data_IF_481683341040
#
_entry.id   IF_481683341040
#
_cell.length_a   1.000
_cell.length_b   1.000
_cell.length_c   1.000
_cell.angle_alpha   90.00
_cell.angle_beta   90.00
_cell.angle_gamma   90.00
#
_symmetry.space_group_name_H-M   'P 1'
#
loop_
_entity.id
_entity.type
_entity.pdbx_description
1 polymer ?
#
# COMPACT_ATOMS: atom_id res chain seq x y z
N UNK A 1 -20.61 14.08 18.63
CA UNK A 1 -19.24 15.58 17.84
C UNK A 1 -19.18 14.58 16.41
N UNK A 2 -20.40 13.60 16.16
CA UNK A 2 -20.53 13.32 14.35
C UNK A 2 -21.95 13.16 14.18
N UNK A 3 -22.36 13.74 12.76
CA UNK A 3 -23.52 14.28 12.38
C UNK A 3 -24.27 12.61 12.21
N UNK A 4 -23.22 11.82 11.53
CA UNK A 4 -23.70 10.86 11.03
C UNK A 4 -22.93 9.41 10.83
N UNK A 5 -23.39 8.16 10.35
CA UNK A 5 -22.57 6.83 10.56
C UNK A 5 -21.58 6.75 8.92
N UNK A 6 -21.20 7.57 8.50
CA UNK A 6 -20.76 7.95 7.23
C UNK A 6 -19.63 8.83 7.68
N UNK A 7 -19.72 9.92 8.55
CA UNK A 7 -18.47 10.99 9.23
C UNK A 7 -17.97 9.59 9.94
N UNK A 8 -18.24 9.21 10.81
CA UNK A 8 -18.00 7.95 11.95
C UNK A 8 -16.89 7.13 10.99
N UNK A 9 -17.25 6.90 9.78
CA UNK A 9 -16.65 5.49 9.11
C UNK A 9 -15.90 5.95 8.26
N UNK A 10 -15.57 7.66 7.73
CA UNK A 10 -14.67 8.49 7.11
C UNK A 10 -13.61 9.15 8.60
N UNK A 11 -13.66 9.11 9.54
CA UNK A 11 -12.92 9.36 10.30
C UNK A 11 -12.11 8.53 10.62
N UNK A 12 -12.76 7.02 10.69
CA UNK A 12 -12.27 5.79 11.07
C UNK A 12 -11.30 5.01 10.02
N UNK A 13 -11.55 5.65 8.75
CA UNK A 13 -10.51 5.12 7.33
C UNK A 13 -9.34 6.28 7.70
N UNK A 14 -9.48 7.43 7.80
CA UNK A 14 -9.09 8.53 7.85
C UNK A 14 -7.44 7.86 9.01
N UNK A 15 -8.08 8.04 10.45
CA UNK A 15 -7.33 7.66 11.57
C UNK A 15 -6.18 6.55 11.51
N UNK A 16 -6.83 5.14 10.83
CA UNK A 16 -5.93 4.17 10.26
C UNK A 16 -5.28 4.32 9.67
N UNK A 17 -5.26 5.14 8.15
CA UNK A 17 -4.09 5.25 7.50
C UNK A 17 -3.18 6.52 7.73
N UNK A 18 -4.08 7.35 8.83
CA UNK A 18 -2.76 8.08 8.98
C UNK A 18 -1.61 7.72 10.14
N UNK A 19 -2.12 6.95 11.13
CA UNK A 19 -1.65 6.22 11.69
C UNK A 19 -0.97 5.14 11.08
N UNK A 20 -1.18 4.09 10.86
CA UNK A 20 0.06 3.24 9.64
C UNK A 20 1.16 4.20 8.99
N UNK A 21 0.49 5.53 7.99
CA UNK A 21 1.69 6.15 7.57
C UNK A 21 2.78 6.88 8.43
N UNK A 22 2.42 6.99 9.38
CA UNK A 22 3.45 7.42 10.26
C UNK A 22 3.89 6.05 10.76
N UNK A 23 3.54 4.93 11.30
CA UNK A 23 5.06 3.92 11.22
C UNK A 23 5.54 3.66 10.17
N UNK A 24 4.98 4.06 8.91
CA UNK A 24 5.92 3.86 7.50
C UNK A 24 7.61 4.82 7.23
N UNK A 25 7.05 6.02 8.00
CA UNK A 25 7.94 6.91 7.60
C UNK A 25 8.51 6.92 8.60
N UNK A 26 8.41 6.21 10.05
CA UNK A 26 9.49 5.79 10.46
C UNK A 26 10.63 4.62 10.46
N UNK A 27 9.99 3.78 9.77
CA UNK A 27 10.44 2.67 8.96
C UNK A 27 11.43 3.10 8.00
N UNK A 28 10.90 4.27 7.21
CA UNK A 28 11.79 4.60 5.78
C UNK A 28 12.29 5.73 5.91
N UNK A 29 12.87 6.23 7.46
CA UNK A 29 13.71 6.95 7.71
C UNK A 29 15.21 6.09 8.81
N UNK A 30 14.93 5.09 8.68
CA UNK A 30 16.16 4.16 9.11
C UNK A 30 17.04 3.70 8.70
N UNK A 31 18.05 4.10 8.74
CA UNK A 31 19.63 3.74 7.55
C UNK A 31 19.72 2.23 7.30
N UNK A 32 19.36 2.19 5.86
CA UNK A 32 19.52 0.87 5.65
C UNK A 32 19.14 0.93 3.89
N UNK A 33 19.30 -0.73 3.35
CA UNK A 33 18.98 -0.59 1.80
C UNK A 33 17.58 -0.84 1.77
N UNK A 34 16.68 -0.32 1.14
CA UNK A 34 15.47 0.44 0.94
C UNK A 34 14.43 -0.41 0.28
N UNK A 35 15.05 -1.54 -0.42
CA UNK A 35 14.34 -2.69 -0.90
C UNK A 35 13.61 -3.48 0.47
N UNK A 36 14.54 -3.99 1.80
CA UNK A 36 13.90 -4.72 2.58
C UNK A 36 13.19 -3.43 3.39
N UNK A 37 13.08 -2.61 3.36
CA UNK A 37 12.26 -1.30 3.67
C UNK A 37 11.00 -1.39 3.38
N UNK A 38 10.88 -1.33 2.41
CA UNK A 38 9.79 -1.52 1.07
C UNK A 38 8.99 -2.61 1.31
N UNK A 39 9.67 -4.08 1.75
CA UNK A 39 9.17 -5.66 1.49
C UNK A 39 8.70 -5.16 2.95
N UNK A 40 9.02 -4.67 4.02
CA UNK A 40 8.46 -4.48 5.25
C UNK A 40 7.17 -3.67 5.50
N UNK A 41 7.55 -2.46 5.16
CA UNK A 41 5.86 -1.76 4.80
C UNK A 41 5.09 -2.68 3.99
N UNK A 42 5.02 -2.52 2.64
CA UNK A 42 3.98 -3.47 2.12
C UNK A 42 3.37 -5.05 3.04
N UNK A 43 4.15 -5.59 3.25
CA UNK A 43 3.64 -6.97 4.02
C UNK A 43 3.20 -6.42 5.08
N UNK A 44 3.58 -4.98 6.09
CA UNK A 44 2.76 -4.42 7.42
C UNK A 44 1.19 -4.40 6.98
N UNK A 45 1.27 -3.91 5.75
CA UNK A 45 -0.27 -3.24 4.84
C UNK A 45 -0.72 -4.47 4.63
N UNK A 46 -0.40 -5.37 4.19
CA UNK A 46 -1.14 -6.77 3.89
C UNK A 46 -1.61 -7.52 5.47
N UNK A 47 -0.73 -7.88 5.96
CA UNK A 47 -0.90 -8.06 7.47
C UNK A 47 -1.80 -7.22 8.10
N UNK A 48 -1.97 -6.06 8.10
CA UNK A 48 -3.00 -5.13 8.91
C UNK A 48 -4.08 -5.39 8.38
N UNK A 49 -4.18 -5.38 7.01
CA UNK A 49 -5.55 -5.32 6.01
C UNK A 49 -6.29 -6.50 6.32
N UNK A 50 -5.34 -7.58 6.41
CA UNK A 50 -6.26 -9.02 7.18
C UNK A 50 -6.44 -9.21 8.33
N UNK A 51 -5.96 -8.78 9.16
CA UNK A 51 -6.25 -8.88 10.58
C UNK A 51 -7.64 -7.60 10.94
N UNK A 52 -7.45 -6.92 10.13
CA UNK A 52 -8.76 -5.89 9.87
C UNK A 52 -9.94 -5.92 9.06
N UNK A 53 -9.71 -7.45 8.18
CA UNK A 53 -10.85 -8.02 7.24
C UNK A 53 -11.88 -7.66 7.36
N UNK A 54 -12.59 -7.58 8.46
CA UNK A 54 -14.29 -7.56 8.32
C UNK A 54 -14.24 -5.60 8.35
N UNK A 55 -13.32 -4.96 8.55
CA UNK A 55 -13.67 -4.04 8.45
C UNK A 55 -13.24 -3.38 7.25
N UNK A 56 -12.16 -3.69 6.16
CA UNK A 56 -11.94 -3.86 5.21
C UNK A 56 -13.23 -4.25 3.86
N UNK A 57 -14.08 -5.77 4.43
CA UNK A 57 -15.54 -5.90 4.02
C UNK A 57 -16.44 -4.87 3.84
N UNK A 58 -16.49 -4.42 5.04
CA UNK A 58 -17.55 -2.86 5.28
C UNK A 58 -17.21 -2.02 4.77
N UNK A 59 -15.51 -1.52 4.31
CA UNK A 59 -15.05 -0.42 3.96
C UNK A 59 -15.81 -0.89 1.89
N UNK A 60 -15.68 -2.18 1.62
CA UNK A 60 -15.77 -2.49 0.36
C UNK A 60 -17.66 -1.91 0.24
N UNK A 61 -18.17 -2.72 1.35
CA UNK A 61 -19.84 -2.68 1.28
C UNK A 61 -20.30 -0.76 0.79
N UNK A 62 -19.52 0.08 2.50
CA UNK A 62 -19.73 0.92 2.30
C UNK A 62 -19.23 1.81 0.97
N UNK A 63 -18.17 1.83 0.44
CA UNK A 63 -17.78 2.40 -1.14
C UNK A 63 -18.87 1.73 -2.04
N UNK A 64 -19.52 0.25 -2.16
CA UNK A 64 -20.33 -0.10 -3.10
C UNK A 64 -21.73 0.67 -3.12
N UNK A 65 -22.09 1.03 -1.97
CA UNK A 65 -23.41 1.59 -1.39
C UNK A 65 -23.17 3.26 -2.13
N UNK A 66 -21.80 3.89 -1.90
CA UNK A 66 -21.97 5.28 -2.05
C UNK A 66 -21.79 5.43 -3.86
N UNK A 67 -21.30 4.78 -4.04
CA UNK A 67 -21.28 4.78 -5.72
C UNK A 67 -22.49 4.72 -6.00
N UNK A 68 -23.23 4.17 -5.68
CA UNK A 68 -25.01 3.93 -6.49
C UNK A 68 -25.86 5.49 -6.14
N UNK A 69 -25.27 6.11 -4.76
CA UNK A 69 -25.25 7.31 -4.53
C UNK A 69 -24.76 8.76 -5.69
N UNK A 70 -24.30 8.65 -6.38
CA UNK A 70 -23.60 9.47 -7.20
C UNK A 70 -22.26 10.70 -6.63
N UNK A 71 -22.31 10.41 -5.12
CA UNK A 71 -21.03 10.92 -4.50
C UNK A 71 -19.82 10.37 -5.08
N UNK A 72 -18.54 11.75 -5.55
CA UNK A 72 -17.34 11.27 -5.97
C UNK A 72 -16.66 10.56 -4.66
N UNK A 73 -16.61 9.28 -4.46
CA UNK A 73 -15.84 8.57 -3.45
C UNK A 73 -14.82 8.44 -4.24
N UNK A 74 -14.36 7.55 -5.13
CA UNK A 74 -12.78 7.35 -6.18
C UNK A 74 -12.16 8.90 -5.42
N UNK A 75 -12.53 9.90 -5.58
CA UNK A 75 -11.37 10.97 -4.90
C UNK A 75 -11.06 11.23 -3.49
N UNK A 76 -11.94 10.49 -2.80
CA UNK A 76 -11.10 10.78 -1.38
C UNK A 76 -10.65 9.32 -1.24
N UNK A 77 -10.95 7.91 -1.67
CA UNK A 77 -10.02 7.00 -1.61
C UNK A 77 -8.78 7.55 -2.19
N UNK A 78 -8.21 8.05 -3.43
CA UNK A 78 -7.21 8.10 -3.96
C UNK A 78 -6.52 9.53 -2.78
N UNK A 79 -7.17 10.42 -2.27
CA UNK A 79 -6.14 11.12 -1.65
C UNK A 79 -5.57 10.45 -0.08
N UNK A 80 -6.20 9.11 0.26
CA UNK A 80 -5.52 8.51 1.10
C UNK A 80 -4.08 7.84 0.76
N UNK A 81 -4.21 7.31 -0.45
CA UNK A 81 -2.16 6.80 -1.06
C UNK A 81 -1.80 7.66 -1.77
N UNK A 82 -2.07 9.10 -1.66
CA UNK A 82 -1.02 10.02 -2.34
C UNK A 82 0.08 9.91 -0.88
N UNK A 83 0.28 9.84 0.04
CA UNK A 83 0.44 10.13 1.03
C UNK A 83 2.35 8.78 0.75
N UNK A 84 1.18 7.90 0.89
CA UNK A 84 1.99 6.27 0.69
C UNK A 84 3.23 6.81 -0.66
N UNK A 85 2.32 6.49 -1.81
CA UNK A 85 3.37 6.65 -3.06
C UNK A 85 4.21 8.06 -3.35
N UNK A 86 4.13 8.90 -2.58
CA UNK A 86 5.42 10.06 -2.29
C UNK A 86 6.27 9.51 -2.12
N UNK A 87 5.95 8.42 -0.70
CA UNK A 87 6.71 7.86 0.54
C UNK A 87 7.93 6.53 -0.35
N UNK A 88 6.81 5.92 -1.27
CA UNK A 88 7.26 4.93 -2.18
C UNK A 88 8.40 5.12 -3.66
N UNK A 89 7.55 6.50 -4.09
CA UNK A 89 8.66 7.33 -5.19
C UNK A 89 9.97 7.81 -4.55
N UNK A 90 9.90 8.23 -3.30
CA UNK A 90 11.33 8.81 -2.70
C UNK A 90 11.88 7.48 -2.34
N UNK A 91 11.64 6.36 -1.45
CA UNK A 91 12.45 5.29 -1.26
C UNK A 91 13.19 4.72 -2.35
N UNK A 92 12.17 4.49 -3.87
CA UNK A 92 12.60 4.24 -5.11
C UNK A 92 13.85 4.61 -5.59
N UNK A 93 13.39 5.93 -5.61
CA UNK A 93 15.05 7.02 -6.08
C UNK A 93 15.97 6.55 -5.18
N UNK A 94 15.98 6.38 -4.11
CA UNK A 94 17.27 6.49 -3.56
C UNK A 94 17.61 5.30 -3.68
N UNK A 95 16.58 4.06 -3.70
CA UNK A 95 17.59 2.49 -4.03
C UNK A 95 17.81 2.83 -5.27
N UNK A 96 17.95 3.41 -7.05
CA UNK A 96 18.18 3.42 -8.34
C UNK A 96 19.61 4.47 -7.69
N UNK A 97 19.74 5.68 -6.55
CA UNK A 97 20.77 6.53 -6.31
C UNK A 97 21.93 5.72 -5.84
N UNK A 98 20.91 4.40 -4.88
CA UNK A 98 22.51 3.89 -4.34
C UNK A 98 23.20 2.61 -5.18
N UNK A 99 22.18 2.60 -6.05
CA UNK A 99 22.49 1.01 -6.97
C UNK A 99 22.14 0.23 -6.76
N UNK A 100 21.22 0.25 -5.23
CA UNK A 100 20.17 -0.91 -4.97
C UNK A 100 19.25 -2.31 -5.71
N UNK A 101 18.61 -0.59 -6.53
CA UNK A 101 17.49 -0.89 -7.71
C UNK A 101 18.66 -0.46 -9.04
N UNK A 102 18.07 -1.28 -9.73
CA UNK A 102 18.16 -1.13 -11.39
C UNK A 102 17.91 0.26 -11.53
N UNK A 103 17.93 1.07 -12.36
CA UNK A 103 17.26 2.12 -13.18
C UNK A 103 15.33 1.55 -13.85
N UNK A 104 15.07 2.73 -13.11
CA UNK A 104 13.53 2.10 -13.64
C UNK A 104 12.37 3.10 -13.42
N UNK A 105 11.83 3.19 -14.63
CA UNK A 105 10.27 4.44 -13.88
C UNK A 105 9.83 4.44 -12.84
N UNK A 106 10.40 5.45 -12.15
CA UNK A 106 10.06 5.36 -10.22
C UNK A 106 8.38 5.68 -9.97
N UNK A 107 8.10 6.25 -10.83
CA UNK A 107 6.55 6.93 -10.83
C UNK A 107 5.90 5.81 -11.26
N UNK A 108 5.52 5.06 -12.50
CA UNK A 108 5.00 3.92 -12.54
C UNK A 108 5.56 2.57 -12.24
N UNK A 109 6.44 2.65 -11.38
CA UNK A 109 6.50 1.28 -10.66
C UNK A 109 6.11 1.60 -8.48
N UNK A 110 6.50 2.98 -8.56
CA UNK A 110 5.40 3.06 -7.27
C UNK A 110 4.00 2.64 -7.25
N UNK A 111 3.37 3.28 -8.56
CA UNK A 111 1.79 2.98 -8.95
C UNK A 111 1.74 1.05 -9.10
N UNK A 112 2.75 0.64 -9.30
CA UNK A 112 2.44 -0.87 -9.90
C UNK A 112 2.33 -1.42 -8.30
N UNK A 113 3.36 -0.67 -7.03
CA UNK A 113 3.37 -1.24 -5.78
C UNK A 113 2.10 -1.38 -4.88
N UNK A 114 1.50 -0.43 -5.35
CA UNK A 114 0.24 0.40 -4.68
C UNK A 114 -0.80 -0.53 -5.53
N UNK A 115 -0.83 -0.91 -6.79
CA UNK A 115 -2.26 -1.64 -7.72
C UNK A 115 -2.08 -3.15 -7.27
N UNK A 116 -0.81 -3.54 -6.70
CA UNK A 116 -0.89 -5.13 -5.89
C UNK A 116 -1.41 -5.15 -4.42
N UNK A 117 -1.25 -3.97 -3.88
CA UNK A 117 -1.73 -3.61 -2.89
C UNK A 117 -3.13 -3.78 -2.66
N UNK A 118 -3.58 -2.49 -3.64
CA UNK A 118 -4.79 -2.27 -3.90
C UNK A 118 -5.89 -3.76 -4.26
N UNK A 119 -5.42 -4.17 -5.00
CA UNK A 119 -5.74 -5.60 -5.59
C UNK A 119 -5.97 -7.17 -4.58
N UNK A 120 -4.94 -6.61 -3.93
CA UNK A 120 -5.08 -8.01 -2.40
C UNK A 120 -6.35 -7.11 -1.80
N UNK A 121 -6.58 -5.80 -1.47
CA UNK A 121 -7.66 -5.20 -0.29
C UNK A 121 -9.35 -5.42 -1.31
N UNK A 122 -8.86 -5.22 -2.09
CA UNK A 122 -10.36 -6.07 -3.25
C UNK A 122 -10.71 -7.19 -3.24
N UNK A 123 -9.44 -8.33 -3.15
CA UNK A 123 -10.02 -9.72 -2.97
C UNK A 123 -10.40 -9.68 -1.53
N UNK A 124 -9.89 -9.43 -0.36
CA UNK A 124 -10.33 -9.32 0.84
C UNK A 124 -11.99 -8.98 1.37
N UNK A 125 -11.89 -7.66 0.65
CA UNK A 125 -13.12 -6.88 0.86
C UNK A 125 -14.13 -7.65 0.33
N UNK A 126 -13.85 -8.41 -1.60
CA UNK A 126 -15.40 -7.99 -2.23
C UNK A 126 -15.18 -10.23 -2.70
N UNK A 127 -14.37 -10.80 -2.40
CA UNK A 127 -13.84 -12.12 -3.08
C UNK A 127 -14.00 -13.04 -1.35
N UNK A 128 -13.88 -12.35 -0.42
CA UNK A 128 -13.30 -12.90 1.17
C UNK A 128 -12.69 -14.16 1.43
N UNK A 129 -11.46 -14.17 0.30
CA UNK A 129 -10.26 -15.05 -0.13
C UNK A 129 -9.27 -14.65 -0.36
N UNK A 130 -8.83 -14.63 0.39
CA UNK A 130 -7.64 -13.96 0.02
C UNK A 130 -6.26 -14.28 1.29
N UNK A 131 -5.34 -15.02 1.03
CA UNK A 131 -4.22 -15.34 2.22
C UNK A 131 -3.40 -14.16 1.83
N UNK A 132 -3.13 -13.85 3.15
CA UNK A 132 -1.90 -12.77 2.95
C UNK A 132 -0.66 -12.87 2.53
N UNK A 133 -0.14 -14.28 2.81
CA UNK A 133 1.29 -14.64 2.58
C UNK A 133 1.75 -15.48 0.90
N UNK A 134 0.22 -15.70 0.68
CA UNK A 134 0.38 -15.82 -1.38
C UNK A 134 0.95 -14.44 -1.23
N UNK A 135 -0.12 -13.42 -1.38
CA UNK A 135 0.01 -12.35 -1.80
C UNK A 135 1.27 -11.49 -1.61
N UNK A 136 1.90 -11.40 -0.50
CA UNK A 136 3.43 -11.21 -0.12
C UNK A 136 4.64 -11.46 -0.88
N UNK A 137 4.25 -13.10 -1.10
CA UNK A 137 4.88 -13.93 -1.93
C UNK A 137 5.02 -13.15 -3.33
N UNK A 138 4.15 -13.07 -4.14
CA UNK A 138 3.86 -11.82 -5.19
C UNK A 138 4.70 -10.76 -5.40
N UNK A 139 4.15 -10.13 -4.27
CA UNK A 139 4.76 -8.64 -4.12
C UNK A 139 6.57 -8.80 -3.95
N UNK A 140 7.09 -10.11 -3.12
CA UNK A 140 8.53 -10.20 -2.95
C UNK A 140 9.13 -10.56 -3.84
N UNK A 141 8.79 -11.25 -5.01
CA UNK A 141 9.00 -11.78 -6.83
C UNK A 141 8.66 -10.48 -7.40
N UNK A 142 8.32 -9.50 -7.16
CA UNK A 142 8.02 -8.15 -8.23
C UNK A 142 9.07 -7.38 -7.52
N UNK A 143 9.31 -7.26 -6.04
CA UNK A 143 10.25 -6.09 -5.45
C UNK A 143 11.65 -7.12 -5.56
N UNK A 144 11.83 -8.49 -5.66
CA UNK A 144 13.47 -9.24 -6.35
C UNK A 144 13.79 -8.49 -7.68
N UNK A 145 12.91 -8.53 -8.50
CA UNK A 145 12.77 -8.39 -9.76
C UNK A 145 13.22 -6.81 -10.28
N UNK A 146 13.10 -6.10 -8.98
CA UNK A 146 13.86 -4.30 -9.05
C UNK A 146 15.49 -4.72 -8.88
N UNK A 147 15.86 -5.57 -8.12
CA UNK A 147 17.05 -5.80 -7.64
C UNK A 147 18.09 -5.73 -8.22
N UNK A 148 19.22 -4.88 -8.28
CA UNK A 148 20.43 -5.12 -9.27
C UNK A 148 20.95 -6.20 -8.84
N UNK A 149 21.00 -7.16 -9.86
CA UNK A 149 22.25 -8.56 -9.98
C UNK A 149 23.26 -8.11 -9.63
N UNK A 150 24.06 -8.03 -9.56
CA UNK A 150 25.66 -8.38 -8.74
C UNK A 150 25.92 -9.32 -9.70
N UNK A 151 25.79 -8.89 -11.09
CA UNK A 151 26.69 -10.08 -11.92
C UNK A 151 28.39 -10.21 -11.03
N UNK A 152 28.65 -11.09 -10.84
CA UNK A 152 30.50 -11.56 -10.70
C UNK A 152 31.32 -10.59 -11.78
N UNK A 153 31.77 -9.89 -11.17
CA UNK A 153 32.87 -9.64 -12.52
C UNK A 153 33.50 -10.23 -13.26
N UNK A 154 33.00 -11.15 -14.06
CA UNK A 154 34.28 -11.93 -15.66
C UNK A 154 35.89 -11.26 -15.19
#
# INVERSE_FOLDING_TARGET
YFRDKEEIFTYAVKYYTDEMFSDYRDVAAKSGPVLPQIRRIVADIIFKSWHSRDFITSLGDFIFQKRQEDRNFPAVIRRRTVKLDHLLQRMLREGVASGEIHRIPVEATSMQILDLVQAYLFKLAIIKAAEPRQTISVIEAFLDGLARCSQPAQ
#
